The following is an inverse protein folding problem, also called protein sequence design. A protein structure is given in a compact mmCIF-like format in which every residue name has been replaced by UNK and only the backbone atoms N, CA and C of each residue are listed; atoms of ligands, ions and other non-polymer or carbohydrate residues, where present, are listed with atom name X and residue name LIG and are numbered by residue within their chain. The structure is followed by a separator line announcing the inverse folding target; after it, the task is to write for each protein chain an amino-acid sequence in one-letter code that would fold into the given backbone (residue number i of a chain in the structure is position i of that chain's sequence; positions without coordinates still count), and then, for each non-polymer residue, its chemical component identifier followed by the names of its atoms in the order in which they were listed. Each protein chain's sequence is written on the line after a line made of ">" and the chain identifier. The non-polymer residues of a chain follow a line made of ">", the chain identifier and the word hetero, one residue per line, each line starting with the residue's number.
data_IF_576043775172
#
_entry.id   IF_576043775172
#
_cell.length_a   1.000
_cell.length_b   1.000
_cell.length_c   1.000
_cell.angle_alpha   90.00
_cell.angle_beta   90.00
_cell.angle_gamma   90.00
#
_symmetry.space_group_name_H-M   'P 1'
#
loop_
_entity.id
_entity.type
_entity.pdbx_description
1 polymer ?
#
# COMPACT_ATOMS: atom_id res chain seq x y z
N UNK A 1 11.12 32.39 10.44
CA UNK A 1 12.53 31.59 9.71
C UNK A 1 11.95 30.23 8.91
N UNK A 2 11.88 30.36 8.13
CA UNK A 2 11.20 29.14 7.31
C UNK A 2 12.18 27.54 6.96
N UNK A 3 12.03 26.63 8.08
CA UNK A 3 12.88 25.86 8.39
C UNK A 3 12.66 25.29 6.92
N UNK A 4 13.29 24.72 5.98
CA UNK A 4 13.90 24.00 5.05
C UNK A 4 13.64 22.43 5.52
N UNK A 5 13.14 21.85 5.76
CA UNK A 5 12.82 20.40 6.16
C UNK A 5 13.42 19.25 4.84
N UNK A 6 14.81 19.08 4.96
CA UNK A 6 15.65 18.77 4.28
C UNK A 6 14.50 17.00 4.23
N UNK A 7 14.09 17.11 2.65
CA UNK A 7 13.62 15.81 2.27
C UNK A 7 14.41 14.55 2.51
N UNK A 8 13.39 13.99 3.81
CA UNK A 8 14.14 12.56 4.17
C UNK A 8 14.27 11.60 3.39
N UNK A 9 15.07 10.96 2.41
CA UNK A 9 15.31 10.01 1.88
C UNK A 9 14.71 8.25 2.19
N UNK A 10 14.52 8.31 3.82
CA UNK A 10 14.72 6.88 4.29
C UNK A 10 13.28 7.49 5.66
N UNK A 11 12.29 6.50 5.19
CA UNK A 11 11.19 6.24 6.36
C UNK A 11 11.60 6.36 7.60
N UNK A 12 11.22 6.81 8.60
CA UNK A 12 10.93 7.16 10.00
C UNK A 12 9.48 6.16 10.89
N UNK A 13 9.78 5.54 11.41
CA UNK A 13 8.75 4.85 12.13
C UNK A 13 8.99 4.29 13.72
N UNK A 14 7.57 5.36 14.15
CA UNK A 14 7.73 5.84 15.63
C UNK A 14 6.58 4.28 15.60
N UNK A 15 6.74 3.58 17.12
CA UNK A 15 5.60 2.51 17.78
C UNK A 15 5.11 3.08 19.05
N UNK A 16 4.11 3.55 19.41
CA UNK A 16 3.77 3.28 20.73
C UNK A 16 2.89 2.66 21.11
N UNK A 17 2.80 2.28 22.39
CA UNK A 17 1.56 1.51 23.43
C UNK A 17 0.37 2.91 23.46
N UNK A 18 -0.77 2.37 23.05
CA UNK A 18 -2.10 3.17 23.36
C UNK A 18 -2.90 2.46 23.19
N UNK A 19 -4.44 3.03 23.20
CA UNK A 19 -5.74 2.86 23.05
C UNK A 19 -6.19 3.35 21.60
N UNK A 20 -7.19 2.72 21.51
CA UNK A 20 -8.32 3.00 20.30
C UNK A 20 -8.11 4.94 20.29
N UNK A 21 -8.96 5.57 21.88
CA UNK A 21 -9.14 7.16 21.62
C UNK A 21 -7.88 7.78 21.74
N UNK A 22 -6.82 7.66 21.92
CA UNK A 22 -5.26 7.86 21.64
C UNK A 22 -5.16 7.64 20.88
N UNK A 23 -5.10 6.54 19.68
CA UNK A 23 -5.01 6.79 18.63
C UNK A 23 -5.43 7.60 17.84
N UNK A 24 -7.34 8.05 17.89
CA UNK A 24 -7.81 8.97 17.41
C UNK A 24 -7.49 10.39 17.76
N UNK A 25 -6.77 10.29 18.81
CA UNK A 25 -6.79 11.99 18.93
C UNK A 25 -5.50 12.20 17.69
N UNK A 26 -4.07 11.30 18.24
CA UNK A 26 -3.08 11.49 17.35
C UNK A 26 -3.30 11.61 15.50
N UNK A 27 -4.62 10.81 15.41
CA UNK A 27 -4.84 10.56 13.92
C UNK A 27 -5.50 12.14 14.03
N UNK A 28 -5.90 12.62 14.23
CA UNK A 28 -6.56 13.98 14.65
C UNK A 28 -5.57 14.95 14.78
N UNK A 29 -4.93 14.63 14.92
CA UNK A 29 -3.47 15.52 15.16
C UNK A 29 -2.58 16.05 14.08
N UNK A 30 -2.65 14.73 12.94
CA UNK A 30 -1.83 14.77 12.37
C UNK A 30 -2.73 14.83 10.96
N UNK A 31 -4.00 15.36 10.88
CA UNK A 31 -4.98 14.99 9.89
C UNK A 31 -4.13 16.26 8.62
N UNK A 32 -3.63 17.08 9.12
CA UNK A 32 -2.97 18.35 8.01
C UNK A 32 -1.04 18.06 8.20
N UNK A 33 -1.15 16.88 8.04
CA UNK A 33 0.70 16.39 8.07
C UNK A 33 1.12 15.62 6.78
N UNK A 34 1.14 15.82 5.81
CA UNK A 34 1.44 15.29 4.42
C UNK A 34 2.64 14.45 4.50
N UNK A 35 2.45 12.79 3.98
CA UNK A 35 3.56 11.86 4.54
C UNK A 35 3.50 11.27 5.26
N UNK A 36 2.55 11.65 6.44
CA UNK A 36 2.25 11.27 7.95
C UNK A 36 1.15 9.83 7.83
N UNK A 37 1.80 8.74 7.81
CA UNK A 37 0.70 7.46 8.04
C UNK A 37 0.54 6.80 9.12
N UNK A 38 -0.71 6.48 9.56
CA UNK A 38 -1.19 6.44 11.03
C UNK A 38 -1.70 4.66 11.29
N UNK A 39 -1.18 3.88 11.85
CA UNK A 39 -2.17 2.78 12.05
C UNK A 39 -1.89 2.08 13.32
N UNK A 40 -2.87 1.56 13.61
CA UNK A 40 -3.37 0.68 15.08
C UNK A 40 -4.10 -0.63 14.70
N UNK A 41 -3.16 -1.29 15.89
CA UNK A 41 -3.86 -2.74 16.04
C UNK A 41 -3.15 -3.00 17.32
N UNK A 42 -4.01 -4.06 18.05
CA UNK A 42 -3.94 -4.41 19.55
C UNK A 42 -3.28 -3.56 20.46
N UNK A 43 -3.29 -2.33 20.33
CA UNK A 43 -2.79 -1.23 21.45
C UNK A 43 -1.79 -0.55 21.00
N UNK A 44 -1.02 -1.20 19.76
CA UNK A 44 0.02 -0.45 19.24
C UNK A 44 -0.50 0.79 18.64
N UNK A 45 0.01 1.58 18.20
CA UNK A 45 0.32 2.89 17.47
C UNK A 45 1.46 3.21 16.78
N UNK A 46 1.14 2.71 15.26
CA UNK A 46 2.03 2.99 14.61
C UNK A 46 1.70 4.41 13.66
N UNK A 47 3.48 5.12 13.44
CA UNK A 47 3.51 6.35 12.97
C UNK A 47 4.41 6.42 12.14
N UNK A 48 4.50 6.55 10.93
CA UNK A 48 5.13 6.39 9.49
C UNK A 48 5.50 7.88 9.05
N UNK A 49 6.81 8.34 8.88
CA UNK A 49 6.54 9.36 8.16
C UNK A 49 7.62 8.96 6.57
N UNK A 50 6.92 8.56 5.79
CA UNK A 50 7.07 8.11 4.07
C UNK A 50 8.91 9.02 4.13
N UNK A 51 9.57 8.17 3.27
CA UNK A 51 10.67 9.16 2.46
C UNK A 51 10.43 9.72 0.99
N UNK A 52 11.64 9.99 0.17
CA UNK A 52 11.25 10.02 -1.11
C UNK A 52 10.92 8.72 -1.68
N UNK A 53 12.53 7.78 -1.80
CA UNK A 53 11.87 6.69 -2.40
C UNK A 53 10.40 5.80 -1.94
N UNK A 54 9.84 5.86 -0.79
CA UNK A 54 8.66 5.16 -0.48
C UNK A 54 7.67 5.69 -1.56
N UNK A 55 7.59 7.09 -1.91
CA UNK A 55 6.53 7.61 -2.24
C UNK A 55 6.57 7.53 -3.94
N UNK A 56 7.65 7.39 -4.35
CA UNK A 56 8.62 7.30 -5.61
C UNK A 56 7.87 5.76 -6.04
N UNK A 57 8.03 4.71 -5.20
CA UNK A 57 7.56 3.38 -5.69
C UNK A 57 6.52 3.15 -5.54
N UNK A 58 5.72 3.87 -4.12
CA UNK A 58 4.61 4.27 -4.45
C UNK A 58 3.58 4.68 -5.82
N UNK A 59 4.33 5.84 -6.02
CA UNK A 59 3.42 6.03 -7.39
C UNK A 59 3.88 5.69 -8.68
N UNK A 60 4.78 5.40 -8.74
CA UNK A 60 5.44 4.16 -9.99
C UNK A 60 4.31 2.53 -10.11
N UNK A 61 4.26 2.32 -8.74
CA UNK A 61 2.94 0.91 -8.95
C UNK A 61 2.09 1.19 -9.11
N UNK A 62 1.46 2.31 -8.47
CA UNK A 62 0.49 3.20 -8.61
C UNK A 62 -0.17 3.38 -10.18
N UNK A 63 1.18 3.60 -10.80
CA UNK A 63 0.63 3.93 -12.61
C UNK A 63 0.59 2.88 -13.29
N UNK A 64 1.87 1.74 -12.92
CA UNK A 64 1.54 0.64 -13.57
C UNK A 64 0.64 -0.41 -13.78
N UNK A 65 -0.48 -0.35 -12.42
CA UNK A 65 -1.61 -1.13 -11.88
C UNK A 65 -2.71 -0.64 -12.88
N UNK A 66 -2.60 0.89 -12.47
CA UNK A 66 -3.40 1.52 -13.49
C UNK A 66 -3.64 1.26 -14.59
N UNK A 67 -2.01 1.74 -15.57
CA UNK A 67 -2.43 1.33 -16.27
C UNK A 67 -2.30 -0.02 -16.93
N UNK A 68 -2.37 -1.19 -16.52
CA UNK A 68 -3.18 -2.82 -16.65
C UNK A 68 -4.23 -2.68 -16.76
N UNK A 69 -4.76 -1.90 -15.58
CA UNK A 69 -6.68 -2.24 -15.32
C UNK A 69 -7.23 -1.36 -16.51
N UNK A 70 -6.65 0.00 -16.79
CA UNK A 70 -7.33 0.73 -18.47
C UNK A 70 -7.19 0.35 -19.45
N UNK A 71 -5.74 -1.03 -19.79
CA UNK A 71 -6.00 -2.08 -21.12
C UNK A 71 -6.39 -2.79 -20.79
N UNK A 72 -7.01 -3.25 -19.94
CA UNK A 72 -8.11 -4.82 -20.01
C UNK A 72 -9.25 -3.73 -20.08
N UNK A 73 -9.85 -2.73 -19.73
CA UNK A 73 -11.48 -2.38 -19.31
C UNK A 73 -11.96 -2.91 -18.51
N UNK A 74 -11.24 -3.14 -17.40
CA UNK A 74 -11.25 -3.29 -16.11
C UNK A 74 -12.04 -2.20 -14.93
N UNK A 75 -13.09 -2.72 -14.62
CA UNK A 75 -13.70 -1.69 -14.16
C UNK A 75 -13.00 -1.54 -12.27
N UNK A 76 -12.82 -0.07 -11.99
CA UNK A 76 -11.79 0.06 -10.72
C UNK A 76 -12.31 1.40 -10.33
N UNK A 77 -11.96 1.65 -8.56
CA UNK A 77 -12.19 2.92 -7.79
C UNK A 77 -10.42 2.85 -7.76
N UNK A 78 -9.79 3.89 -7.83
CA UNK A 78 -8.66 3.85 -7.04
C UNK A 78 -8.63 4.75 -5.82
N UNK A 79 -8.85 3.92 -4.37
CA UNK A 79 -9.11 4.21 -3.41
C UNK A 79 -7.78 5.06 -2.85
N UNK A 80 -6.12 4.76 -3.30
CA UNK A 80 -5.14 5.84 -2.75
C UNK A 80 -4.88 5.18 -1.34
N UNK A 81 -3.82 6.20 -0.82
CA UNK A 81 -4.08 5.70 0.68
C UNK A 81 -5.13 6.24 1.39
N UNK A 82 -6.43 5.94 1.37
CA UNK A 82 -7.69 5.97 2.34
C UNK A 82 -7.61 5.28 3.59
N UNK A 83 -7.87 5.95 4.71
CA UNK A 83 -7.91 5.20 5.84
C UNK A 83 -8.80 4.13 6.04
N UNK A 84 -8.21 2.69 6.51
CA UNK A 84 -9.34 1.52 6.62
C UNK A 84 -9.36 1.24 7.83
N UNK A 85 -11.11 1.41 8.54
CA UNK A 85 -10.99 1.18 10.11
C UNK A 85 -12.23 0.27 10.26
N UNK A 86 -11.58 -0.36 10.79
CA UNK A 86 -12.53 -0.99 12.38
C UNK A 86 -12.57 -0.80 13.48
N UNK A 87 -13.56 0.20 13.92
CA UNK A 87 -13.76 0.77 15.11
C UNK A 87 -13.58 0.12 16.47
N UNK A 88 -12.58 0.42 17.15
CA UNK A 88 -11.71 -0.14 18.55
C UNK A 88 -10.90 -0.99 18.42
N UNK A 89 -10.80 -2.04 16.78
CA UNK A 89 -10.29 -2.83 16.55
C UNK A 89 -9.02 -2.74 15.92
N UNK A 90 -9.12 -1.95 14.80
CA UNK A 90 -7.81 -2.10 13.16
C UNK A 90 -7.98 -0.47 12.81
N UNK A 91 -6.89 -0.39 12.52
CA UNK A 91 -6.76 0.69 11.45
C UNK A 91 -5.39 0.92 10.73
N UNK A 92 -5.27 1.27 9.49
CA UNK A 92 -4.21 1.61 8.58
C UNK A 92 -4.46 2.00 6.88
N UNK A 93 -3.51 2.72 6.20
CA UNK A 93 -3.58 3.58 5.30
C UNK A 93 -2.61 2.56 4.73
N UNK A 94 -3.19 2.19 3.42
CA UNK A 94 -2.08 1.71 2.37
C UNK A 94 -1.55 2.44 1.74
N UNK A 95 -0.36 2.43 1.03
CA UNK A 95 0.03 3.40 0.19
C UNK A 95 -0.98 3.02 -1.13
N UNK A 96 -0.89 2.27 -1.96
CA UNK A 96 -2.33 2.34 -2.60
C UNK A 96 -3.47 1.46 -2.56
N UNK A 97 -4.47 1.68 -2.69
CA UNK A 97 -5.28 0.77 -2.40
C UNK A 97 -6.52 0.57 -4.35
N UNK A 98 -6.88 -0.32 -4.26
CA UNK A 98 -8.05 -0.45 -5.11
C UNK A 98 -9.13 -1.37 -4.86
N UNK A 99 -10.38 -0.69 -5.02
CA UNK A 99 -11.80 -1.42 -5.41
C UNK A 99 -12.19 -1.71 -6.67
N UNK A 100 -12.68 -2.85 -7.04
CA UNK A 100 -12.81 -3.29 -8.07
C UNK A 100 -14.61 -3.63 -8.53
N UNK A 101 -15.18 -3.39 -9.43
CA UNK A 101 -16.45 -3.11 -9.45
C UNK A 101 -17.14 -1.97 -9.00
N UNK A 102 -17.05 -1.98 -7.58
CA UNK A 102 -17.50 -0.89 -6.55
C UNK A 102 -16.67 -0.20 -5.75
N UNK A 103 -17.08 0.98 -5.29
CA UNK A 103 -16.37 1.61 -4.40
C UNK A 103 -16.89 0.65 -3.28
N UNK A 104 -15.57 0.72 -2.26
CA UNK A 104 -15.75 0.11 -0.94
C UNK A 104 -15.31 0.91 0.50
N UNK A 105 -15.63 0.41 1.67
CA UNK A 105 -14.90 0.93 3.03
C UNK A 105 -13.26 0.08 3.22
N UNK A 106 -13.42 -0.82 2.78
CA UNK A 106 -12.24 -1.75 2.41
C UNK A 106 -12.16 -2.00 1.30
N UNK A 107 -10.69 -1.94 0.63
CA UNK A 107 -10.57 -2.34 -1.06
C UNK A 107 -10.29 -3.93 -1.05
N UNK A 108 -10.27 -3.92 -2.30
CA UNK A 108 -10.25 -5.52 -2.51
C UNK A 108 -8.64 -5.88 -2.54
N UNK A 109 -7.40 -4.93 -3.04
CA UNK A 109 -6.42 -4.76 -3.22
C UNK A 109 -5.77 -3.77 -2.32
N UNK A 110 -4.83 -4.01 -1.41
CA UNK A 110 -3.86 -3.04 -0.99
C UNK A 110 -2.83 -3.34 -1.21
N UNK A 111 -1.98 -2.22 -1.08
CA UNK A 111 -0.20 -1.98 -1.65
C UNK A 111 0.39 -1.22 -0.90
N UNK A 112 1.46 -1.88 -0.05
CA UNK A 112 2.52 -1.66 0.93
C UNK A 112 3.93 -1.52 0.15
N UNK A 113 4.85 -0.30 0.19
CA UNK A 113 5.75 -0.40 0.52
C UNK A 113 6.64 -0.59 1.76
N UNK A 114 7.44 -0.98 1.52
CA UNK A 114 8.31 -1.86 2.92
C UNK A 114 9.54 -1.23 2.67
N UNK A 115 10.02 -0.59 3.30
CA UNK A 115 12.12 -0.14 3.28
C UNK A 115 12.49 -0.34 4.96
N UNK A 116 11.89 -0.59 5.72
CA UNK A 116 12.12 -1.06 6.96
C UNK A 116 11.27 -2.48 7.31
N UNK A 117 12.29 -3.51 7.69
CA UNK A 117 11.53 -4.50 8.13
C UNK A 117 10.43 -4.59 9.22
N UNK A 118 9.66 -5.72 8.69
CA UNK A 118 8.05 -5.24 9.62
C UNK A 118 6.75 -5.85 8.57
N UNK A 119 7.31 -6.09 7.32
CA UNK A 119 5.77 -6.36 6.37
C UNK A 119 5.07 -7.28 6.51
N UNK A 120 5.67 -8.52 7.00
CA UNK A 120 4.70 -9.66 7.66
C UNK A 120 3.73 -9.41 9.19
N UNK A 121 4.33 -8.45 9.53
CA UNK A 121 3.52 -7.52 11.17
C UNK A 121 2.50 -6.51 10.29
N UNK A 122 2.52 -6.42 9.21
CA UNK A 122 1.52 -5.32 8.63
C UNK A 122 0.04 -6.35 8.35
N UNK A 123 0.95 -7.87 7.82
CA UNK A 123 -0.53 -8.45 7.56
C UNK A 123 -1.61 -8.55 8.05
N UNK A 124 -0.99 -8.66 9.64
CA UNK A 124 -2.43 -8.71 10.41
C UNK A 124 -3.10 -7.65 10.79
N UNK A 125 -2.85 -6.24 10.64
CA UNK A 125 -3.50 -5.36 10.25
C UNK A 125 -4.68 -5.74 8.93
N UNK A 126 -4.20 -5.48 7.94
CA UNK A 126 -5.75 -6.55 6.64
C UNK A 126 -6.12 -7.41 6.97
N UNK A 127 -5.46 -8.47 7.77
CA UNK A 127 -6.12 -9.69 8.17
C UNK A 127 -7.78 -9.11 9.09
N UNK A 128 -7.26 -8.56 10.00
CA UNK A 128 -8.67 -7.91 10.91
C UNK A 128 -9.28 -7.50 10.32
N UNK A 129 -9.07 -6.56 8.93
CA UNK A 129 -10.02 -5.58 8.30
C UNK A 129 -10.91 -6.67 6.63
N UNK A 130 -9.97 -7.69 6.78
CA UNK A 130 -10.48 -8.63 5.98
C UNK A 130 -10.47 -8.27 4.94
N UNK A 131 -9.17 -7.60 3.95
CA UNK A 131 -8.54 -7.16 2.87
C UNK A 131 -8.56 -8.57 1.78
N UNK A 132 -9.01 -8.65 0.87
CA UNK A 132 -8.70 -9.92 0.05
C UNK A 132 -7.22 -10.35 -0.61
N UNK A 133 -7.05 -9.38 -0.67
CA UNK A 133 -5.43 -9.45 -1.11
C UNK A 133 -4.13 -8.11 -1.24
N UNK A 134 -2.65 -8.19 -0.70
CA UNK A 134 -2.17 -7.64 -0.31
C UNK A 134 -0.93 -7.54 -0.82
N UNK A 135 -0.25 -6.98 -1.42
CA UNK A 135 0.97 -6.92 -1.97
C UNK A 135 2.21 -5.93 -1.16
N UNK A 136 3.16 -6.68 -1.12
CA UNK A 136 4.28 -5.94 -0.29
C UNK A 136 5.39 -5.62 -1.83
N UNK A 137 5.68 -4.21 -2.25
CA UNK A 137 7.14 -3.97 -2.48
C UNK A 137 8.22 -4.09 -1.29
N UNK A 138 9.22 -4.85 -0.93
CA UNK A 138 10.34 -5.30 -0.22
C UNK A 138 11.23 -5.44 -0.69
N UNK A 139 12.40 -4.73 -0.32
CA UNK A 139 14.36 -5.33 -0.93
C UNK A 139 14.11 -5.55 -3.00
N UNK A 140 13.18 -4.99 -3.93
CA UNK A 140 13.96 -4.94 -4.75
C UNK A 140 12.34 -6.10 -5.53
N UNK A 141 11.54 -6.52 -4.44
CA UNK A 141 10.45 -7.47 -4.74
C UNK A 141 9.46 -7.65 -4.72
N UNK A 142 8.74 -7.88 -5.63
CA UNK A 142 7.00 -7.84 -5.10
C UNK A 142 6.13 -8.83 -4.82
N UNK A 143 5.95 -9.49 -3.47
CA UNK A 143 4.90 -10.19 -2.85
C UNK A 143 3.84 -10.00 -2.80
N UNK A 144 3.11 -11.28 -3.15
CA UNK A 144 1.54 -10.95 -3.02
C UNK A 144 0.79 -12.16 -2.04
N UNK A 145 -0.10 -11.31 -1.44
CA UNK A 145 -0.58 -12.45 -0.66
C UNK A 145 -2.19 -12.44 -0.38
N UNK A 146 -2.67 -13.66 -0.33
CA UNK A 146 -4.07 -13.29 -0.81
C UNK A 146 -5.01 -13.99 0.67
N UNK A 147 -6.05 -13.76 1.07
CA UNK A 147 -6.42 -14.02 2.48
C UNK A 147 -7.72 -15.12 2.28
N UNK A 148 -6.82 -16.06 3.20
CA UNK A 148 -7.93 -17.40 3.06
C UNK A 148 -7.94 -17.48 4.62
N UNK A 149 -9.01 -18.90 5.11
CA UNK A 149 -9.97 -19.19 5.80
C UNK A 149 -8.77 -18.92 7.23
N UNK A 150 -7.79 -19.42 7.01
CA UNK A 150 -6.61 -19.44 8.01
C UNK A 150 -5.37 -18.13 8.27
N UNK A 151 -5.78 -17.22 7.52
CA UNK A 151 -4.87 -16.13 7.40
C UNK A 151 -4.28 -15.94 5.76
N UNK A 152 -3.08 -15.00 5.75
CA UNK A 152 -2.49 -14.67 4.36
C UNK A 152 -1.97 -15.94 3.46
N UNK A 153 -2.28 -16.24 2.59
CA UNK A 153 -0.88 -17.12 1.79
C UNK A 153 -0.47 -16.66 0.62
N UNK A 154 0.97 -16.61 0.74
CA UNK A 154 1.90 -16.19 -0.43
C UNK A 154 1.53 -16.89 -1.26
N UNK A 155 1.24 -16.15 -2.77
CA UNK A 155 0.84 -16.72 -3.79
C UNK A 155 1.87 -15.69 -5.18
N UNK A 156 1.97 -16.51 -5.83
CA UNK A 156 2.83 -16.41 -7.05
C UNK A 156 2.58 -15.47 -8.30
N UNK A 157 0.52 -15.74 -7.91
CA UNK A 157 -0.27 -14.53 -9.50
C UNK A 157 -1.02 -14.33 -8.30
N UNK A 158 -2.02 -13.15 -8.90
CA UNK A 158 -2.95 -12.49 -8.25
C UNK A 158 -4.33 -13.26 -8.67
N UNK A 159 -5.19 -13.75 -7.17
CA UNK A 159 -6.19 -13.90 -7.37
C UNK A 159 -7.54 -13.16 -7.42
N UNK A 160 -7.13 -11.97 -7.78
CA UNK A 160 -8.82 -11.06 -7.88
C UNK A 160 -8.62 -10.88 -9.28
N UNK A 161 -10.57 -10.97 -9.13
CA UNK A 161 -11.10 -10.81 -10.89
C UNK A 161 -10.23 -9.91 -11.27
N UNK A 162 -9.62 -10.13 -12.83
CA UNK A 162 -9.31 -9.31 -13.56
C UNK A 162 -7.65 -8.97 -13.70
N UNK A 163 -7.16 -9.29 -12.38
CA UNK A 163 -5.53 -9.45 -12.11
C UNK A 163 -4.99 -10.55 -12.54
N UNK A 164 -5.63 -11.79 -12.83
CA UNK A 164 -5.46 -13.25 -12.98
C UNK A 164 -4.57 -13.06 -14.21
N UNK A 165 -4.15 -12.20 -15.26
CA UNK A 165 -3.41 -12.47 -16.55
C UNK A 165 -2.40 -10.98 -16.16
N UNK A 166 -2.22 -10.58 -15.31
CA UNK A 166 -1.02 -9.60 -14.68
C UNK A 166 0.05 -10.24 -14.99
N UNK A 167 0.71 -9.74 -15.28
CA UNK A 167 2.12 -10.55 -15.85
C UNK A 167 3.42 -10.42 -14.56
N UNK A 168 3.41 -10.89 -13.51
CA UNK A 168 3.63 -10.30 -12.01
C UNK A 168 5.68 -10.10 -12.54
N UNK A 169 5.89 -10.88 -13.13
CA UNK A 169 7.67 -11.00 -13.56
C UNK A 169 8.07 -9.52 -14.53
N UNK A 170 6.63 -9.24 -15.38
CA UNK A 170 7.01 -7.93 -16.15
C UNK A 170 7.13 -6.73 -15.33
N UNK A 171 5.63 -6.72 -14.61
CA UNK A 171 5.14 -5.49 -13.54
C UNK A 171 6.27 -5.46 -12.40
N UNK A 172 6.89 -6.37 -11.65
CA UNK A 172 8.74 -6.53 -11.26
C UNK A 172 9.59 -5.60 -11.82
N UNK A 173 9.61 -6.21 -13.42
CA UNK A 173 10.75 -5.14 -13.95
C UNK A 173 10.81 -3.66 -14.30
N UNK A 174 9.23 -3.72 -14.58
CA UNK A 174 8.84 -2.40 -14.91
C UNK A 174 8.63 -1.52 -14.09
N UNK A 175 8.41 -1.87 -12.45
CA UNK A 175 8.72 -0.95 -11.35
C UNK A 175 10.15 -0.85 -10.94
N UNK A 176 11.24 -1.42 -11.23
CA UNK A 176 12.86 -1.06 -11.46
C UNK A 176 13.27 0.27 -12.20
N UNK A 177 12.79 -0.72 -13.73
CA UNK A 177 12.92 0.63 -14.37
C UNK A 177 12.32 1.87 -14.47
N UNK A 178 10.92 2.02 -13.98
CA UNK A 178 10.36 3.39 -13.63
C UNK A 178 10.73 4.21 -12.39
N UNK A 179 12.20 3.73 -11.98
CA UNK A 179 12.85 4.37 -10.55
C UNK A 179 13.69 5.13 -11.54
N UNK A 180 14.15 5.00 -12.56
CA UNK A 180 15.33 6.08 -13.84
C UNK A 180 14.21 6.30 -14.71
N UNK A 181 13.22 5.81 -15.57
CA UNK A 181 12.83 5.93 -16.39
C UNK A 181 10.84 5.43 -16.37
N UNK A 182 10.10 6.07 -15.85
CA UNK A 182 8.71 6.20 -15.42
C UNK A 182 8.13 5.90 -16.90
N UNK A 183 8.08 7.03 -17.92
CA UNK A 183 7.82 6.76 -19.42
C UNK A 183 8.09 5.68 -20.11
N UNK A 184 9.17 5.30 -20.07
CA UNK A 184 9.45 4.25 -20.67
C UNK A 184 9.30 2.81 -20.27
N UNK A 185 9.29 2.57 -18.63
CA UNK A 185 8.64 1.69 -17.77
C UNK A 185 7.08 1.44 -18.45
N UNK A 186 6.32 2.31 -18.15
CA UNK A 186 4.68 2.44 -18.61
C UNK A 186 4.81 1.95 -19.91
N UNK A 187 4.97 2.21 -20.76
CA UNK A 187 5.42 2.09 -22.58
C UNK A 187 5.94 0.57 -22.62
N UNK A 188 7.39 -0.14 -21.88
CA UNK A 188 7.59 -1.75 -21.66
C UNK A 188 6.13 -2.38 -21.19
N UNK A 189 5.49 -2.06 -20.14
CA UNK A 189 4.76 -2.94 -19.21
C UNK A 189 3.07 -2.82 -20.45
N UNK A 190 2.77 -1.54 -21.22
CA UNK A 190 2.02 -1.87 -21.85
C UNK A 190 1.88 -2.66 -22.87
N UNK A 191 3.03 -2.88 -23.45
CA UNK A 191 3.20 -3.70 -24.71
C UNK A 191 3.32 -5.34 -24.42
N UNK A 192 3.54 -5.67 -23.35
CA UNK A 192 3.20 -6.91 -22.71
C UNK A 192 1.90 -7.79 -21.94
#
# INVERSE_FOLDING_TARGET
>A
MIQIVDRQTIDQRVVLGGNWDQFKLIQKAAEDSPGVKLSFLAGAIEILIAGFQHENFSEIIGYLVTTFLLTQGIRFYPSGSMTQDKTGEVSTQADKSFCFETAKPIPDLSIEIVYTSGGVNKLSKYQALGVPEVWFWEDGTLRLYHLRENGYQEVIQSELSGLETLNIDLLKRCILMGETDLAEAVKVFGQG
#
